data_IF_387428084594
#
_entry.id   IF_387428084594
#
_cell.length_a   1.000
_cell.length_b   1.000
_cell.length_c   1.000
_cell.angle_alpha   90.00
_cell.angle_beta   90.00
_cell.angle_gamma   90.00
#
_symmetry.space_group_name_H-M   'P 1'
#
loop_
_entity.id
_entity.type
_entity.pdbx_description
1 polymer ?
#
# COMPACT_ATOMS: atom_id res chain seq x y z
N UNK A 1 10.42 -6.86 -24.18
CA UNK A 1 8.75 -6.09 -23.76
C UNK A 1 9.19 -4.90 -22.54
N UNK A 2 9.82 -4.13 -23.20
CA UNK A 2 10.12 -2.83 -21.73
C UNK A 2 8.61 -2.15 -20.67
N UNK A 3 7.42 -2.74 -21.70
CA UNK A 3 6.36 -2.37 -20.91
C UNK A 3 5.77 -2.88 -20.05
N UNK A 4 5.79 -3.87 -20.33
CA UNK A 4 5.13 -4.80 -19.07
C UNK A 4 5.99 -4.83 -17.68
N UNK A 5 7.48 -4.46 -17.42
CA UNK A 5 7.82 -4.99 -16.61
C UNK A 5 7.82 -3.46 -15.58
N UNK A 6 7.95 -2.15 -16.94
CA UNK A 6 7.52 -0.99 -16.09
C UNK A 6 6.21 -1.03 -15.16
N UNK A 7 5.48 -1.59 -15.75
CA UNK A 7 4.11 -1.27 -15.10
C UNK A 7 3.48 -2.46 -13.35
N UNK A 8 4.90 -3.72 -13.89
CA UNK A 8 4.68 -3.93 -12.73
C UNK A 8 5.85 -3.41 -11.34
N UNK A 9 7.04 -2.64 -12.21
CA UNK A 9 7.62 -2.08 -10.69
C UNK A 9 6.73 -1.03 -10.14
N UNK A 10 5.70 -0.15 -10.99
CA UNK A 10 5.12 0.79 -9.54
C UNK A 10 4.24 0.54 -9.16
N UNK A 11 3.19 -0.42 -8.92
CA UNK A 11 3.11 -1.25 -8.07
C UNK A 11 3.62 -1.74 -7.17
N UNK A 12 4.42 -2.09 -6.77
CA UNK A 12 5.74 -2.51 -5.77
C UNK A 12 6.02 -1.51 -5.55
N UNK A 13 6.03 -0.35 -5.72
CA UNK A 13 6.77 0.54 -5.30
C UNK A 13 5.66 1.42 -4.30
N UNK A 14 4.58 1.18 -4.90
CA UNK A 14 3.02 2.24 -3.67
C UNK A 14 3.32 0.96 -2.64
N UNK A 15 3.18 -0.54 -3.13
CA UNK A 15 2.79 -1.51 -1.86
C UNK A 15 4.33 -1.56 -0.90
N UNK A 16 5.25 -1.21 -1.39
CA UNK A 16 6.41 -1.12 -0.98
C UNK A 16 6.40 -0.12 0.24
N UNK A 17 6.40 1.08 -0.11
CA UNK A 17 6.06 2.81 0.69
C UNK A 17 4.51 2.41 1.58
N UNK A 18 3.82 1.74 1.44
CA UNK A 18 2.64 1.38 1.95
C UNK A 18 2.90 0.49 3.38
N UNK A 19 3.78 -0.35 3.10
CA UNK A 19 3.99 -1.53 3.88
C UNK A 19 4.83 -1.08 4.93
N UNK A 20 6.14 0.05 4.46
CA UNK A 20 6.64 0.96 5.37
C UNK A 20 6.08 1.47 5.99
N UNK A 21 5.44 2.05 5.62
CA UNK A 21 4.35 3.64 6.22
C UNK A 21 3.55 2.78 7.28
N UNK A 22 2.81 1.79 6.94
CA UNK A 22 1.33 1.71 7.49
C UNK A 22 1.77 0.67 8.85
N UNK A 23 3.15 0.45 8.95
CA UNK A 23 3.10 -0.01 10.78
C UNK A 23 2.74 1.06 11.45
N UNK A 24 2.86 2.36 11.41
CA UNK A 24 2.74 3.28 12.24
C UNK A 24 1.00 3.46 13.15
N UNK A 25 1.73 3.66 14.24
CA UNK A 25 0.58 3.72 15.42
C UNK A 25 0.55 5.17 16.06
N UNK A 26 -0.38 5.72 15.88
CA UNK A 26 -0.74 7.11 15.92
C UNK A 26 -0.59 7.43 17.96
N UNK A 27 -1.16 5.98 18.07
CA UNK A 27 -1.38 5.83 19.54
C UNK A 27 -0.10 6.20 20.65
N UNK A 28 0.86 5.24 20.19
CA UNK A 28 1.87 5.19 20.94
C UNK A 28 3.12 5.45 20.45
N UNK A 29 3.07 6.11 18.97
CA UNK A 29 3.99 6.33 17.84
C UNK A 29 4.75 5.55 17.18
N UNK A 30 4.85 4.03 17.53
CA UNK A 30 5.94 2.70 17.22
C UNK A 30 5.41 2.47 15.61
N UNK A 31 6.24 2.58 14.85
CA UNK A 31 6.18 1.74 13.27
C UNK A 31 6.59 2.63 12.66
N UNK A 32 6.41 2.90 10.92
CA UNK A 32 6.39 4.04 10.46
C UNK A 32 7.26 3.76 9.15
N UNK A 33 7.72 4.49 8.52
CA UNK A 33 8.95 4.20 7.41
C UNK A 33 10.17 4.51 8.09
N UNK A 34 10.64 5.28 9.15
CA UNK A 34 12.14 5.41 9.74
C UNK A 34 12.77 4.17 9.92
N UNK A 35 14.22 4.16 9.65
CA UNK A 35 14.59 3.71 9.61
C UNK A 35 14.84 2.60 8.63
N UNK A 36 14.14 1.85 7.89
CA UNK A 36 13.64 1.36 6.87
C UNK A 36 13.74 -0.65 6.79
N UNK A 37 12.97 -0.30 8.26
CA UNK A 37 12.98 -2.00 8.85
C UNK A 37 12.12 -2.82 7.90
N UNK A 38 11.23 -2.11 7.02
CA UNK A 38 10.94 -3.46 6.23
C UNK A 38 11.96 -4.11 5.38
N UNK A 39 13.19 -3.96 5.62
CA UNK A 39 14.33 -4.74 5.04
C UNK A 39 14.76 -5.37 5.91
N UNK A 40 14.44 -5.69 7.59
CA UNK A 40 15.46 -6.23 8.66
C UNK A 40 13.94 -7.12 8.97
N UNK A 41 14.55 -8.26 9.59
CA UNK A 41 13.52 -8.80 10.55
C UNK A 41 13.36 -8.18 11.76
N UNK A 42 11.83 -8.48 12.03
CA UNK A 42 10.62 -9.79 11.44
C UNK A 42 9.99 -9.19 10.27
N UNK A 43 9.88 -7.60 9.86
CA UNK A 43 8.90 -6.88 9.11
C UNK A 43 8.88 -7.43 7.35
N UNK A 44 10.35 -7.88 6.92
CA UNK A 44 10.43 -8.04 5.82
C UNK A 44 10.23 -9.52 5.49
N UNK A 45 9.77 -10.34 6.42
CA UNK A 45 9.66 -11.70 6.15
C UNK A 45 7.67 -12.29 6.72
N UNK A 46 7.40 -10.59 6.93
CA UNK A 46 5.62 -11.00 7.33
C UNK A 46 5.12 -11.36 5.72
N UNK A 47 3.98 -12.35 5.69
CA UNK A 47 3.20 -12.36 4.59
C UNK A 47 2.76 -11.41 3.90
N UNK A 48 2.09 -10.70 4.77
CA UNK A 48 1.27 -9.54 4.53
C UNK A 48 2.03 -8.47 3.10
N UNK A 49 3.97 -8.79 3.33
CA UNK A 49 4.14 -7.81 2.60
C UNK A 49 4.94 -8.86 1.24
N UNK A 50 4.62 -9.98 1.36
CA UNK A 50 4.69 -10.68 0.13
C UNK A 50 6.31 -10.77 0.00
N UNK A 51 7.51 -11.65 0.91
CA UNK A 51 8.45 -11.62 1.06
C UNK A 51 9.29 -11.41 -0.42
N UNK A 52 8.55 -12.31 -1.19
CA UNK A 52 9.53 -12.69 -2.89
C UNK A 52 9.75 -10.96 -3.56
N UNK A 53 8.22 -10.41 -3.62
CA UNK A 53 7.89 -9.66 -4.52
C UNK A 53 8.85 -8.15 -3.37
N UNK A 54 9.17 -8.29 -2.27
CA UNK A 54 9.44 -7.01 -1.77
C UNK A 54 10.75 -6.89 -1.93
N UNK A 55 11.17 -7.81 -1.73
CA UNK A 55 12.89 -8.33 -1.85
C UNK A 55 12.87 -7.35 -3.02
N UNK A 56 12.48 -7.68 -4.59
CA UNK A 56 12.86 -7.09 -5.55
C UNK A 56 12.44 -5.41 -5.64
N UNK A 57 11.69 -5.18 -5.10
CA UNK A 57 11.57 -3.48 -4.83
C UNK A 57 12.85 -3.35 -4.13
N UNK A 58 13.02 -3.89 -3.21
CA UNK A 58 14.00 -3.19 -1.78
C UNK A 58 15.32 -3.45 -3.16
N UNK A 59 15.86 -4.64 -3.76
CA UNK A 59 17.00 -4.34 -4.47
C UNK A 59 17.02 -2.87 -5.39
N UNK A 60 15.81 -2.67 -6.23
CA UNK A 60 16.00 -1.55 -7.31
C UNK A 60 16.20 -0.35 -6.39
N UNK A 61 15.25 0.02 -4.92
CA UNK A 61 15.60 0.83 -4.40
C UNK A 61 17.01 1.16 -4.10
N UNK A 62 17.37 0.32 -3.82
CA UNK A 62 18.87 0.11 -2.82
C UNK A 62 20.04 0.03 -4.33
N UNK A 63 19.80 0.29 -5.24
CA UNK A 63 20.57 0.18 -6.55
C UNK A 63 20.34 2.00 -6.88
N UNK A 64 19.41 2.18 -6.30
CA UNK A 64 18.76 4.06 -7.00
C UNK A 64 19.63 4.50 -6.01
N UNK A 65 19.48 4.17 -4.66
CA UNK A 65 20.22 5.00 -3.60
C UNK A 65 21.55 5.06 -3.56
N UNK A 66 22.31 3.80 -3.78
CA UNK A 66 23.94 3.62 -4.18
C UNK A 66 24.36 4.72 -5.34
N UNK A 67 23.36 4.87 -6.34
CA UNK A 67 23.72 5.07 -7.84
C UNK A 67 24.04 7.31 -7.15
N UNK A 68 22.69 7.66 -6.02
CA UNK A 68 22.33 8.57 -6.11
C UNK A 68 23.82 9.09 -5.36
N UNK A 69 24.16 8.46 -3.95
CA UNK A 69 24.83 8.60 -2.74
C UNK A 69 26.21 8.59 -3.30
N UNK A 70 26.80 7.59 -4.57
CA UNK A 70 27.91 7.80 -5.36
C UNK A 70 27.79 9.28 -6.14
N UNK A 71 27.16 9.75 -6.68
CA UNK A 71 26.88 10.54 -7.77
C UNK A 71 26.99 12.02 -7.03
N UNK A 72 27.10 12.23 -5.36
CA UNK A 72 27.15 13.26 -4.63
C UNK A 72 28.85 13.59 -4.69
N UNK A 73 29.25 14.75 -5.10
CA UNK A 73 30.53 15.37 -4.91
C UNK A 73 30.62 15.58 -3.18
N UNK A 74 29.90 16.37 -2.89
CA UNK A 74 29.67 17.26 -1.65
C UNK A 74 29.02 16.61 -0.43
N UNK A 75 28.81 15.23 -0.33
CA UNK A 75 28.73 14.79 0.83
C UNK A 75 27.21 14.39 1.00
N UNK A 76 26.37 15.04 0.15
CA UNK A 76 24.92 14.58 0.63
C UNK A 76 24.80 13.45 0.32
N UNK A 77 23.77 12.73 1.27
CA UNK A 77 23.42 11.32 0.99
C UNK A 77 21.66 11.82 1.18
N UNK A 78 20.96 10.40 0.57
CA UNK A 78 19.88 9.54 1.57
C UNK A 78 19.50 8.48 1.57
N UNK A 79 18.57 8.51 2.70
CA UNK A 79 18.94 6.98 3.22
C UNK A 79 17.36 6.54 2.77
N UNK A 80 17.93 4.90 2.81
CA UNK A 80 16.68 4.21 1.92
C UNK A 80 15.11 4.39 2.20
N UNK A 81 15.11 4.43 3.49
CA UNK A 81 14.33 5.07 4.41
C UNK A 81 12.88 6.42 3.12
N UNK A 82 14.17 6.63 3.26
CA UNK A 82 13.41 8.37 2.25
C UNK A 82 13.65 7.77 0.78
N UNK A 83 14.04 7.09 0.29
CA UNK A 83 13.76 6.29 -1.07
C UNK A 83 13.07 5.75 -1.32
N UNK A 84 12.31 5.18 -0.48
CA UNK A 84 11.15 4.29 -0.51
C UNK A 84 10.01 4.75 -0.36
N UNK A 85 10.18 5.93 -0.10
CA UNK A 85 8.64 7.03 0.41
C UNK A 85 8.73 7.71 -0.85
N UNK A 86 9.65 7.74 -1.02
CA UNK A 86 9.97 8.83 -2.91
C UNK A 86 9.02 7.98 -4.02
N UNK A 87 9.57 6.90 -3.71
CA UNK A 87 9.42 5.71 -4.95
C UNK A 87 7.74 5.89 -4.79
N UNK A 88 7.42 5.40 -3.64
CA UNK A 88 5.89 5.71 -3.71
C UNK A 88 4.90 6.97 -4.14
N UNK A 89 5.75 7.95 -3.51
CA UNK A 89 4.99 9.64 -3.86
C UNK A 89 5.22 9.58 -5.64
N UNK A 90 6.43 8.60 -6.49
CA UNK A 90 6.79 8.71 -7.82
C UNK A 90 5.74 7.64 -8.56
N UNK A 91 5.65 6.76 -7.82
CA UNK A 91 4.43 5.89 -8.43
C UNK A 91 2.96 6.69 -7.94
N UNK A 92 2.86 7.65 -7.25
CA UNK A 92 1.18 7.82 -7.13
C UNK A 92 1.29 8.85 -8.34
N UNK A 93 2.15 9.81 -8.48
CA UNK A 93 2.22 11.23 -9.11
C UNK A 93 2.28 10.49 -10.49
N UNK A 94 2.70 9.54 -11.23
CA UNK A 94 2.43 8.61 -12.43
C UNK A 94 0.92 8.12 -13.07
N UNK A 95 0.67 7.49 -11.31
CA UNK A 95 -0.63 7.00 -11.82
C UNK A 95 -1.89 7.86 -11.52
N UNK A 96 -1.31 9.11 -10.83
CA UNK A 96 -2.51 10.70 -11.34
C UNK A 96 -2.23 11.09 -13.00
N UNK A 97 -0.70 10.94 -13.17
CA UNK A 97 -0.82 11.42 -14.60
C UNK A 97 -1.38 10.78 -15.95
N UNK A 98 -1.73 9.63 -15.73
CA UNK A 98 -2.03 8.18 -16.52
C UNK A 98 -3.50 8.90 -16.57
N UNK A 99 -3.99 9.63 -15.83
CA UNK A 99 -5.72 10.17 -15.22
C UNK A 99 -5.82 11.10 -16.34
N UNK A 100 -4.75 12.25 -16.54
CA UNK A 100 -4.79 13.27 -16.67
C UNK A 100 -4.52 14.51 -15.45
N UNK A 101 -4.08 14.06 -15.02
CA UNK A 101 -4.18 15.08 -13.82
C UNK A 101 -2.69 15.39 -13.23
N UNK A 102 -1.99 16.48 -13.34
CA UNK A 102 -0.50 17.08 -12.82
C UNK A 102 -0.44 17.10 -11.34
N UNK A 103 0.24 16.40 -10.97
CA UNK A 103 0.01 16.71 -9.14
C UNK A 103 1.74 16.27 -8.55
N UNK A 104 1.68 16.71 -7.51
CA UNK A 104 3.16 16.85 -6.73
C UNK A 104 2.57 15.95 -5.65
N UNK A 105 3.19 14.93 -4.86
CA UNK A 105 2.98 14.13 -3.77
C UNK A 105 3.92 15.09 -2.66
N UNK A 106 3.54 15.90 -1.13
CA UNK A 106 3.96 16.63 -0.31
C UNK A 106 5.34 15.44 -0.14
N UNK A 107 6.37 15.73 -0.38
CA UNK A 107 7.38 14.81 0.85
C UNK A 107 8.35 15.42 1.54
N UNK A 108 8.76 14.51 2.95
CA UNK A 108 9.44 15.54 3.93
C UNK A 108 10.68 14.67 3.80
N UNK A 109 11.74 14.68 3.65
CA UNK A 109 13.03 14.06 4.27
C UNK A 109 13.54 13.95 5.52
N UNK A 110 14.57 13.38 5.82
CA UNK A 110 15.12 13.36 6.97
C UNK A 110 14.97 12.08 8.06
N UNK A 111 14.34 10.96 6.70
CA UNK A 111 14.56 9.55 7.85
C UNK A 111 15.89 8.94 7.71
N UNK A 112 15.95 7.91 8.89
CA UNK A 112 17.58 7.67 8.58
C UNK A 112 17.58 5.97 8.52
N UNK A 113 18.15 4.95 8.40
CA UNK A 113 18.15 3.93 8.06
C UNK A 113 18.98 3.30 9.72
N UNK A 114 17.79 2.29 10.03
CA UNK A 114 18.20 1.46 11.15
C UNK A 114 18.90 0.35 10.35
N UNK A 115 20.00 0.07 11.87
CA UNK A 115 20.43 -1.88 11.72
C UNK A 115 19.78 -2.65 12.11
N UNK A 116 19.99 -3.87 12.34
CA UNK A 116 19.09 -5.03 12.89
C UNK A 116 19.56 -4.64 14.00
N UNK A 117 20.27 -4.69 14.83
CA UNK A 117 20.86 -4.28 15.91
C UNK A 117 20.12 -3.34 16.75
N UNK A 118 19.49 -2.04 15.67
CA UNK A 118 18.70 -1.28 16.53
C UNK A 118 17.21 -0.94 15.90
N UNK A 119 16.83 -2.74 15.84
CA UNK A 119 15.03 -3.09 15.62
C UNK A 119 14.93 -4.33 16.95
N UNK A 120 14.61 -3.32 17.61
CA UNK A 120 13.93 -4.12 18.88
C UNK A 120 12.95 -5.31 18.17
N UNK A 121 13.42 -6.45 18.02
CA UNK A 121 12.45 -7.41 17.23
C UNK A 121 11.44 -8.22 17.98
N UNK A 122 11.02 -8.41 19.12
CA UNK A 122 9.96 -8.70 20.24
C UNK A 122 8.95 -7.42 19.78
N UNK A 123 9.43 -6.54 20.24
CA UNK A 123 8.49 -5.47 20.04
C UNK A 123 7.98 -4.50 19.03
N UNK A 124 8.52 -5.09 17.40
CA UNK A 124 8.24 -5.20 16.21
C UNK A 124 7.15 -6.15 15.86
N UNK A 125 7.83 -7.28 16.59
CA UNK A 125 6.45 -8.12 15.93
C UNK A 125 5.50 -7.94 16.47
N UNK A 126 4.43 -7.25 17.14
CA UNK A 126 3.13 -6.92 17.59
C UNK A 126 2.78 -5.96 16.87
N UNK A 127 3.95 -5.44 15.45
CA UNK A 127 3.39 -4.34 14.86
C UNK A 127 2.68 -4.90 13.10
N UNK A 128 3.15 -6.77 13.09
CA UNK A 128 2.52 -7.38 12.37
C UNK A 128 1.54 -7.20 12.01
N UNK A 129 0.50 -6.97 10.54
CA UNK A 129 -0.93 -6.65 10.37
C UNK A 129 -1.83 -7.82 10.55
N UNK A 130 -2.56 -8.18 11.33
CA UNK A 130 -3.80 -9.28 11.13
C UNK A 130 -4.63 -9.16 10.49
N UNK A 131 -5.06 -7.95 9.98
CA UNK A 131 -5.40 -7.31 8.81
C UNK A 131 -5.31 -6.48 8.44
N UNK A 132 -5.50 -6.05 7.03
CA UNK A 132 -4.65 -4.53 6.02
C UNK A 132 -6.25 -4.46 5.38
N UNK A 133 -7.01 -3.69 5.33
CA UNK A 133 -8.18 -3.53 4.43
C UNK A 133 -7.35 -2.55 3.27
N UNK A 134 -6.74 -2.05 3.43
CA UNK A 134 -6.37 -1.08 2.03
C UNK A 134 -5.62 -2.24 1.49
N UNK A 135 -4.97 -3.07 1.62
CA UNK A 135 -4.31 -4.32 0.74
C UNK A 135 -5.85 -5.27 0.53
N UNK A 136 -6.64 -5.26 1.41
CA UNK A 136 -7.12 -6.39 0.81
C UNK A 136 -6.68 -7.86 1.65
N UNK A 137 -6.30 -7.20 3.11
CA UNK A 137 -5.65 -8.65 3.38
C UNK A 137 -5.98 -8.90 4.97
N UNK A 138 -6.56 -10.52 5.05
CA UNK A 138 -6.57 -11.03 5.76
C UNK A 138 -6.00 -12.21 6.61
N UNK A 139 -5.31 -12.23 7.76
CA UNK A 139 -3.99 -13.18 8.03
C UNK A 139 -4.76 -14.67 8.26
N UNK A 140 -6.43 -14.55 8.95
CA UNK A 140 -7.08 -15.77 9.70
C UNK A 140 -8.43 -14.69 9.44
N UNK A 141 -9.55 -16.35 9.65
CA UNK A 141 -10.77 -15.64 10.35
C UNK A 141 -10.75 -14.92 11.52
N UNK A 142 -11.41 -13.82 12.27
CA UNK A 142 -11.78 -13.00 12.96
C UNK A 142 -13.09 -12.92 13.07
N UNK A 143 -13.62 -12.99 14.61
CA UNK A 143 -14.82 -12.60 15.14
C UNK A 143 -15.18 -11.27 14.95
N UNK A 144 -14.77 -10.59 14.88
CA UNK A 144 -14.44 -9.07 14.33
C UNK A 144 -14.49 -8.63 12.93
N UNK A 145 -15.70 -7.77 12.38
CA UNK A 145 -15.82 -7.40 11.07
C UNK A 145 -14.82 -6.78 9.97
N UNK A 146 -14.83 -7.27 8.94
CA UNK A 146 -13.25 -6.51 8.41
C UNK A 146 -13.79 -5.07 8.27
N UNK A 147 -14.76 -4.44 8.76
CA UNK A 147 -15.04 -2.98 8.41
C UNK A 147 -14.87 -2.41 9.69
N UNK A 148 -14.81 -3.06 10.80
CA UNK A 148 -14.22 -3.01 11.98
C UNK A 148 -12.98 -2.53 12.18
N UNK A 149 -12.10 -3.68 11.78
CA UNK A 149 -10.87 -3.91 11.69
C UNK A 149 -10.32 -2.96 10.42
N UNK A 150 -10.72 -2.02 9.69
CA UNK A 150 -10.63 -0.94 8.64
C UNK A 150 -10.76 0.05 9.68
N UNK A 151 -11.62 0.34 10.37
CA UNK A 151 -11.64 1.51 11.37
C UNK A 151 -10.42 1.87 12.20
N UNK A 152 -10.01 0.71 12.32
CA UNK A 152 -9.04 0.17 13.61
C UNK A 152 -8.01 0.93 13.41
N UNK A 153 -7.89 0.35 11.97
CA UNK A 153 -6.48 0.63 11.33
C UNK A 153 -6.32 2.00 11.05
N UNK A 154 -7.45 2.29 10.31
CA UNK A 154 -7.20 3.80 9.77
C UNK A 154 -7.17 5.01 11.24
N UNK A 155 -7.63 4.37 12.76
CA UNK A 155 -7.69 5.15 13.52
C UNK A 155 -6.01 4.87 14.48
N UNK A 156 -5.51 4.25 13.82
CA UNK A 156 -3.96 3.53 14.29
C UNK A 156 -3.47 4.41 13.31
N UNK A 157 -3.73 4.68 12.18
CA UNK A 157 -3.05 5.48 11.36
C UNK A 157 -3.45 6.99 11.04
N UNK A 158 -4.05 7.39 12.01
CA UNK A 158 -4.33 9.03 12.48
C UNK A 158 -5.62 9.71 10.82
N UNK A 159 -6.36 8.50 10.35
CA UNK A 159 -6.63 9.03 9.10
C UNK A 159 -8.16 9.07 9.38
N UNK A 160 -8.75 10.39 8.48
CA UNK A 160 -10.19 10.94 8.84
C UNK A 160 -10.98 9.83 8.26
N UNK A 161 -12.08 9.91 8.13
CA UNK A 161 -13.30 9.12 7.48
C UNK A 161 -13.16 9.05 6.06
N UNK A 162 -13.23 10.37 5.24
CA UNK A 162 -12.92 11.00 4.35
C UNK A 162 -11.44 10.59 3.42
N UNK A 163 -10.54 10.18 4.36
CA UNK A 163 -9.31 9.84 3.87
C UNK A 163 -8.94 8.42 3.96
N UNK A 164 -9.89 7.60 4.82
CA UNK A 164 -9.78 6.30 4.81
C UNK A 164 -10.71 5.39 3.88
N UNK A 165 -12.12 6.48 3.01
CA UNK A 165 -12.39 5.98 2.04
C UNK A 165 -11.79 6.73 0.57
N UNK A 166 -11.17 7.72 0.72
CA UNK A 166 -10.37 7.82 -0.43
C UNK A 166 -9.46 7.30 -1.09
N UNK A 167 -8.56 6.84 0.33
CA UNK A 167 -7.01 5.43 0.06
C UNK A 167 -7.66 4.03 -0.48
N UNK A 168 -8.49 3.84 0.74
CA UNK A 168 -9.45 2.04 -0.05
C UNK A 168 -9.54 2.06 -1.70
N UNK A 169 -10.00 3.39 -2.22
CA UNK A 169 -10.31 3.44 -3.71
C UNK A 169 -9.37 3.18 -4.55
N UNK A 170 -8.26 4.33 -3.87
CA UNK A 170 -7.03 4.52 -4.83
C UNK A 170 -6.30 3.39 -4.94
N UNK A 171 -5.87 2.67 -3.18
CA UNK A 171 -5.15 1.30 -2.68
C UNK A 171 -6.21 0.20 -4.27
N UNK A 172 -7.33 0.21 -4.39
CA UNK A 172 -7.76 -0.81 -5.31
C UNK A 172 -7.22 -0.39 -6.71
N UNK A 173 -7.22 0.84 -7.46
CA UNK A 173 -7.13 1.08 -8.38
C UNK A 173 -5.56 1.10 -9.03
N UNK A 174 -4.83 0.97 -7.57
CA UNK A 174 -3.47 1.02 -8.04
C UNK A 174 -2.95 -0.25 -7.77
N UNK A 175 -3.77 -1.43 -7.97
CA UNK A 175 -3.59 -2.90 -7.59
C UNK A 175 -3.12 -3.21 -6.74
N UNK A 176 -2.64 -2.49 -5.08
CA UNK A 176 -2.12 -2.66 -4.25
C UNK A 176 -2.61 -4.30 -3.67
N UNK A 177 -3.69 -5.07 -3.64
CA UNK A 177 -4.11 -5.84 -2.91
C UNK A 177 -3.21 -7.28 -2.91
N UNK A 178 -3.47 -7.59 -1.35
CA UNK A 178 -2.28 -8.67 -1.25
C UNK A 178 -2.81 -9.60 -2.37
N UNK A 179 -1.61 -10.61 -2.80
CA UNK A 179 -1.96 -11.69 -3.95
C UNK A 179 -2.57 -10.94 -5.05
N UNK A 180 -2.57 -9.98 -5.67
CA UNK A 180 -2.82 -9.37 -6.63
C UNK A 180 -4.61 -9.90 -7.36
N UNK A 181 -5.03 -9.99 -5.83
CA UNK A 181 -6.34 -9.92 -6.02
C UNK A 181 -7.43 -9.02 -6.73
N UNK A 182 -8.42 -9.53 -7.24
CA UNK A 182 -9.53 -8.38 -8.08
C UNK A 182 -10.27 -8.14 -7.29
N UNK A 183 -10.80 -8.61 -5.84
CA UNK A 183 -12.20 -7.99 -4.92
C UNK A 183 -11.58 -6.85 -4.64
N UNK A 184 -12.82 -5.97 -5.34
CA UNK A 184 -13.05 -4.53 -5.21
C UNK A 184 -12.04 -3.90 -6.38
N UNK A 185 -11.45 -4.27 -7.00
CA UNK A 185 -11.20 -3.16 -7.97
C UNK A 185 -12.10 -3.12 -9.59
N UNK A 186 -12.77 -2.04 -9.10
CA UNK A 186 -14.00 -1.56 -9.94
C UNK A 186 -13.27 -0.28 -10.94
N UNK A 187 -12.22 -0.91 -11.87
CA UNK A 187 -11.83 -0.21 -12.56
C UNK A 187 -11.31 -1.40 -13.72
N UNK A 188 -11.15 -1.03 -15.31
CA UNK A 188 -10.57 -1.59 -16.17
C UNK A 188 -9.73 -0.62 -16.25
N UNK A 189 -9.27 0.31 -15.68
CA UNK A 189 -8.01 1.02 -16.22
C UNK A 189 -6.83 0.93 -14.95
N UNK A 190 -6.16 -0.21 -14.62
CA UNK A 190 -5.62 -0.24 -13.28
C UNK A 190 -4.30 0.55 -13.35
N UNK A 191 -3.26 1.40 -12.48
CA UNK A 191 -2.55 1.85 -12.39
C UNK A 191 -2.79 3.25 -13.12
N UNK A 192 -4.61 3.86 -12.98
CA UNK A 192 -4.72 5.16 -13.28
C UNK A 192 -5.47 5.29 -12.26
N UNK A 193 -5.13 6.93 -10.88
CA UNK A 193 -5.92 7.29 -10.37
C UNK A 193 -7.04 8.11 -10.88
N UNK A 194 -8.28 7.32 -11.59
CA UNK A 194 -9.93 7.69 -11.58
C UNK A 194 -10.48 7.90 -10.56
N UNK A 195 -11.95 8.05 -10.28
CA UNK A 195 -12.76 7.80 -9.61
C UNK A 195 -13.37 6.64 -9.83
N UNK A 196 -13.47 5.64 -10.75
CA UNK A 196 -14.25 4.54 -11.46
C UNK A 196 -14.32 3.59 -10.56
N UNK A 197 -13.85 3.91 -9.24
CA UNK A 197 -14.07 2.81 -7.81
C UNK A 197 -15.20 3.23 -7.42
N UNK A 198 -15.64 4.46 -7.04
CA UNK A 198 -16.64 5.01 -6.76
C UNK A 198 -17.75 5.57 -7.90
N UNK A 199 -17.63 5.71 -8.47
CA UNK A 199 -18.69 5.55 -9.66
C UNK A 199 -19.23 4.43 -10.16
N UNK A 200 -18.35 3.02 -10.20
CA UNK A 200 -18.97 1.77 -10.42
C UNK A 200 -19.52 0.87 -9.23
N UNK A 201 -18.85 1.68 -7.78
CA UNK A 201 -19.35 1.29 -6.80
C UNK A 201 -20.81 1.54 -6.19
N UNK A 202 -20.56 2.60 -6.51
CA UNK A 202 -22.07 3.71 -6.41
C UNK A 202 -23.05 3.60 -7.23
N UNK A 203 -23.10 3.07 -8.13
CA UNK A 203 -24.15 2.98 -9.42
C UNK A 203 -25.07 2.01 -9.21
N UNK A 204 -26.40 2.71 -9.62
CA UNK A 204 -27.75 2.64 -8.71
C UNK A 204 -28.48 1.43 -9.89
N UNK A 205 -27.59 1.04 -10.87
CA UNK A 205 -28.34 0.05 -12.00
C UNK A 205 -27.88 -1.51 -11.03
N UNK A 206 -26.80 -0.86 -10.55
CA UNK A 206 -26.24 -2.37 -9.72
C UNK A 206 -26.90 -2.95 -8.62
N UNK A 207 -26.70 -4.08 -8.41
CA UNK A 207 -27.22 -4.87 -6.69
C UNK A 207 -26.25 -5.34 -6.59
N UNK A 208 -25.96 -5.01 -5.10
CA UNK A 208 -24.90 -5.93 -4.53
C UNK A 208 -25.29 -6.92 -3.36
N UNK A 209 -25.21 -8.19 -3.71
CA UNK A 209 -25.67 -9.74 -3.01
C UNK A 209 -24.03 -10.03 -2.32
N UNK A 210 -24.08 -10.44 -1.19
CA UNK A 210 -23.22 -11.43 -0.51
C UNK A 210 -23.24 -12.72 -1.39
N UNK A 211 -21.88 -13.60 -1.24
CA UNK A 211 -22.15 -14.46 -2.04
C UNK A 211 -21.46 -15.55 -1.16
N UNK A 212 -21.04 -15.08 -0.01
CA UNK A 212 -20.33 -16.16 1.09
C UNK A 212 -20.88 -16.15 2.10
N UNK A 213 -21.14 -17.84 2.79
CA UNK A 213 -21.61 -17.52 4.00
C UNK A 213 -21.33 -16.27 5.36
N UNK A 214 -20.55 -15.65 4.87
CA UNK A 214 -19.83 -14.92 6.43
C UNK A 214 -20.24 -13.42 5.69
N UNK A 215 -20.93 -13.09 4.38
CA UNK A 215 -21.05 -11.95 3.91
C UNK A 215 -19.93 -11.23 3.65
N UNK A 216 -18.57 -11.85 3.77
CA UNK A 216 -17.48 -10.87 3.22
C UNK A 216 -16.99 -10.68 1.72
N UNK A 217 -17.85 -11.40 0.85
CA UNK A 217 -17.58 -11.60 -0.62
C UNK A 217 -18.81 -11.41 -1.37
N UNK A 218 -18.86 -10.30 -2.02
CA UNK A 218 -20.07 -9.82 -2.85
C UNK A 218 -19.68 -9.48 -4.27
N UNK A 219 -21.21 -10.20 -4.83
CA UNK A 219 -21.09 -9.71 -6.50
C UNK A 219 -22.33 -9.06 -6.88
N UNK A 220 -21.41 -7.84 -7.50
CA UNK A 220 -22.79 -6.76 -8.28
C UNK A 220 -23.41 -7.35 -9.21
N UNK A 221 -24.57 -7.08 -9.65
CA UNK A 221 -25.12 -7.62 -11.07
C UNK A 221 -25.98 -6.59 -11.46
N UNK A 222 -26.55 -6.82 -12.71
CA UNK A 222 -26.96 -5.55 -13.50
C UNK A 222 -28.62 -6.02 -13.11
N UNK A 223 -29.31 -4.68 -12.18
CA UNK A 223 -30.81 -4.70 -11.58
C UNK A 223 -31.40 -5.11 -12.97
N UNK A 224 -31.37 -4.65 -14.05
CA UNK A 224 -32.65 -5.23 -15.11
C UNK A 224 -32.23 -6.89 -15.95
N UNK A 225 -30.84 -6.71 -15.91
CA UNK A 225 -30.60 -8.16 -16.45
C UNK A 225 -30.53 -9.65 -15.70
N UNK A 226 -29.89 -8.84 -14.62
CA UNK A 226 -29.17 -9.81 -13.62
C UNK A 226 -28.07 -10.38 -14.05
N UNK A 227 -27.34 -10.05 -14.96
CA UNK A 227 -26.24 -10.51 -15.16
C UNK A 227 -25.22 -9.50 -14.59
#
# INVERSE_FOLDING_TARGET
>A
DWSSDVCSSDLQLVSTAWASAATFRGSDKRGGANGARIRLAPQKDWEVNQPARLARALETLEGIQKEFNNAQANGKMVSLADVIVLGGCAAVEQAAKNAGHDVTVPFTSGRSDASQEQTDVDSFAVLEPIADGFRNYLKTEYTVSAEELLVDRAQLLTLTAPEMTVLVGGMRGLGANFGQSQHGVFTDRPETLTNDFFVNLLDMNTEWKAVSEAEDVFEGRDRATGE
#
